data_IF_489298747416
#
_entry.id   IF_489298747416
#
_cell.length_a   1.000
_cell.length_b   1.000
_cell.length_c   1.000
_cell.angle_alpha   90.00
_cell.angle_beta   90.00
_cell.angle_gamma   90.00
#
_symmetry.space_group_name_H-M   'P 1'
#
loop_
_entity.id
_entity.type
_entity.pdbx_description
1 polymer ?
#
# COMPACT_ATOMS: atom_id res chain seq x y z
N UNK A 1 24.18 -47.72 28.05
CA UNK A 1 24.22 -47.91 29.88
C UNK A 1 22.81 -47.43 30.77
N UNK A 2 22.06 -47.89 31.20
CA UNK A 2 21.39 -47.10 32.03
C UNK A 2 21.91 -46.60 32.95
N UNK A 3 22.06 -45.41 34.06
CA UNK A 3 21.39 -45.13 35.39
C UNK A 3 20.98 -43.92 35.25
N UNK A 4 19.42 -43.65 35.64
CA UNK A 4 18.47 -43.41 37.12
C UNK A 4 19.14 -43.28 38.40
N UNK A 5 17.87 -42.07 38.85
CA UNK A 5 17.29 -41.75 39.64
C UNK A 5 18.23 -40.46 40.68
N UNK A 6 17.35 -39.50 41.00
CA UNK A 6 15.64 -38.98 41.63
C UNK A 6 15.97 -37.95 42.66
N UNK A 7 15.00 -37.06 42.22
CA UNK A 7 14.60 -36.40 43.35
C UNK A 7 14.98 -36.19 44.60
N UNK A 8 14.78 -34.04 44.80
CA UNK A 8 14.41 -33.38 45.99
C UNK A 8 13.25 -32.96 46.15
N UNK A 9 12.24 -32.76 46.37
CA UNK A 9 11.73 -32.17 47.42
C UNK A 9 11.85 -31.13 48.06
N UNK A 10 11.10 -30.50 47.84
CA UNK A 10 11.26 -28.98 48.87
C UNK A 10 9.82 -28.33 48.80
N UNK A 11 9.52 -28.46 50.17
CA UNK A 11 7.98 -27.45 49.88
C UNK A 11 8.24 -26.04 50.62
N UNK A 12 7.20 -25.42 50.22
CA UNK A 12 6.64 -24.42 51.42
C UNK A 12 7.16 -22.85 50.65
N UNK A 13 6.43 -21.85 50.07
CA UNK A 13 6.16 -21.13 50.57
C UNK A 13 4.77 -20.19 49.98
N UNK A 14 3.71 -20.34 49.98
CA UNK A 14 2.25 -19.27 49.39
C UNK A 14 2.72 -18.01 49.42
N UNK A 15 2.47 -16.94 48.66
CA UNK A 15 2.62 -15.53 49.14
C UNK A 15 1.49 -15.35 47.78
N UNK A 16 0.72 -14.14 48.33
CA UNK A 16 -0.52 -14.26 47.45
C UNK A 16 -0.18 -13.26 46.51
N UNK A 17 -1.04 -13.37 45.23
CA UNK A 17 -1.43 -12.56 44.47
C UNK A 17 -1.80 -10.74 44.86
N UNK A 18 -1.07 -10.38 43.87
CA UNK A 18 -1.15 -8.57 43.90
C UNK A 18 -2.15 -8.39 42.75
N UNK A 19 -3.35 -7.60 43.21
CA UNK A 19 -4.08 -6.52 41.67
C UNK A 19 -3.25 -5.97 41.09
N UNK A 20 -3.46 -5.93 39.90
CA UNK A 20 -2.69 -4.78 38.51
C UNK A 20 -3.77 -4.05 38.78
N UNK A 21 -3.64 -2.67 39.15
CA UNK A 21 -4.44 -1.84 38.86
C UNK A 21 -4.30 -1.00 37.95
N UNK A 22 -5.47 -1.73 37.16
CA UNK A 22 -6.12 -0.91 35.54
C UNK A 22 -6.53 0.62 35.74
N UNK A 23 -5.50 1.65 34.92
CA UNK A 23 -5.83 2.78 34.77
C UNK A 23 -7.61 2.87 33.95
N UNK A 24 -7.71 4.27 34.49
CA UNK A 24 -9.31 4.42 34.68
C UNK A 24 -9.05 5.06 33.01
N UNK A 25 -10.34 3.96 32.54
CA UNK A 25 -11.10 4.05 30.99
C UNK A 25 -11.70 5.40 31.60
N UNK A 26 -11.96 6.06 30.06
CA UNK A 26 -12.74 6.92 29.60
C UNK A 26 -13.89 6.83 29.76
N UNK A 27 -14.50 7.31 30.47
CA UNK A 27 -16.22 6.60 30.68
C UNK A 27 -16.69 6.81 29.24
N UNK A 28 -17.77 6.12 28.51
CA UNK A 28 -18.62 6.36 27.13
C UNK A 28 -20.03 7.48 28.01
N UNK A 29 -19.78 8.81 27.85
CA UNK A 29 -20.64 9.15 28.13
C UNK A 29 -21.99 9.49 27.20
N UNK A 30 -22.90 8.87 27.65
CA UNK A 30 -23.96 8.54 27.19
C UNK A 30 -25.19 9.52 27.03
N UNK A 31 -25.03 9.97 25.71
CA UNK A 31 -25.98 11.69 25.56
C UNK A 31 -27.61 11.23 25.15
N UNK A 32 -28.36 11.61 26.16
CA UNK A 32 -29.93 11.39 26.12
C UNK A 32 -29.91 12.34 25.59
N UNK A 33 -31.39 12.20 24.59
CA UNK A 33 -31.73 13.15 23.78
C UNK A 33 -32.98 14.19 24.60
N UNK A 34 -32.36 15.94 24.34
CA UNK A 34 -33.87 16.22 24.91
C UNK A 34 -34.35 16.89 23.61
N UNK A 35 -35.41 16.40 23.41
CA UNK A 35 -35.90 17.10 22.68
C UNK A 35 -36.50 18.69 22.80
N UNK A 36 -36.13 19.28 21.47
CA UNK A 36 -36.61 20.93 20.86
C UNK A 36 -35.56 21.04 19.61
N UNK A 37 -37.01 20.80 18.71
CA UNK A 37 -37.61 21.18 17.48
C UNK A 37 -36.51 22.12 16.58
N UNK A 38 -35.37 22.14 15.81
CA UNK A 38 -35.47 22.83 14.24
C UNK A 38 -35.22 22.11 13.71
N UNK A 39 -35.97 21.10 12.58
CA UNK A 39 -35.29 20.22 11.40
C UNK A 39 -34.34 21.27 10.36
N UNK A 40 -33.10 21.11 10.80
CA UNK A 40 -32.10 20.68 9.63
C UNK A 40 -31.11 19.70 9.15
N UNK A 41 -31.27 19.64 8.21
CA UNK A 41 -30.87 18.16 7.41
C UNK A 41 -29.30 18.28 8.50
N UNK A 42 -29.48 17.21 8.87
CA UNK A 42 -27.86 16.33 9.43
C UNK A 42 -26.67 16.03 7.92
N UNK A 43 -26.02 16.91 7.78
CA UNK A 43 -24.74 17.08 6.69
C UNK A 43 -23.92 16.15 7.88
N UNK A 44 -23.81 14.67 7.63
CA UNK A 44 -22.91 14.43 7.76
C UNK A 44 -21.67 14.90 8.02
N UNK A 45 -20.97 15.47 8.73
CA UNK A 45 -19.73 15.97 8.47
C UNK A 45 -19.03 14.68 8.75
N UNK A 46 -18.04 14.30 7.43
CA UNK A 46 -16.76 13.76 6.84
C UNK A 46 -15.78 14.47 7.64
N UNK A 47 -15.63 14.01 9.14
CA UNK A 47 -14.64 15.39 9.82
C UNK A 47 -12.94 14.62 9.29
N UNK A 48 -13.14 15.07 8.12
CA UNK A 48 -11.59 14.74 7.53
C UNK A 48 -10.93 16.19 7.67
N UNK A 49 -9.78 16.10 8.50
CA UNK A 49 -9.20 17.82 8.50
C UNK A 49 -8.93 18.37 6.90
N UNK A 50 -9.25 19.60 6.87
CA UNK A 50 -9.27 20.37 5.63
C UNK A 50 -7.96 20.37 5.90
N UNK A 51 -6.59 20.10 6.50
CA UNK A 51 -5.00 20.04 6.20
C UNK A 51 -4.68 18.34 4.97
N UNK A 52 -5.91 17.13 5.42
CA UNK A 52 -5.87 16.22 4.74
C UNK A 52 -6.10 16.44 3.46
N UNK A 53 -7.31 17.17 3.13
CA UNK A 53 -7.83 17.71 1.82
C UNK A 53 -7.04 18.11 0.66
N UNK A 54 -6.70 19.02 1.69
CA UNK A 54 -5.41 20.01 1.19
C UNK A 54 -4.10 19.11 0.69
N UNK A 55 -3.86 18.66 1.44
CA UNK A 55 -2.68 17.47 1.37
C UNK A 55 -2.92 16.57 -0.11
N UNK A 56 -4.12 15.92 0.28
CA UNK A 56 -4.35 14.80 -0.92
C UNK A 56 -4.40 15.82 -2.41
N UNK A 57 -5.24 16.72 -2.41
CA UNK A 57 -5.43 17.42 -4.04
C UNK A 57 -4.04 18.16 -4.68
N UNK A 58 -3.12 18.76 -3.11
CA UNK A 58 -1.31 18.69 -4.20
C UNK A 58 -0.50 17.94 -4.58
N UNK A 59 -1.25 16.34 -4.03
CA UNK A 59 -0.88 15.10 -5.06
C UNK A 59 -1.56 14.26 -5.90
N UNK A 60 -2.38 15.31 -6.41
CA UNK A 60 -3.36 15.21 -7.02
C UNK A 60 -4.74 13.82 -6.72
N UNK A 61 -4.73 13.69 -5.91
CA UNK A 61 -5.52 12.37 -4.70
C UNK A 61 -6.67 12.86 -4.51
N UNK A 62 -7.65 11.96 -4.54
CA UNK A 62 -8.82 11.74 -3.45
C UNK A 62 -8.39 11.67 -2.31
N UNK A 63 -9.00 11.85 -0.98
CA UNK A 63 -8.92 11.91 0.39
C UNK A 63 -9.09 10.43 0.42
N UNK A 64 -9.10 9.62 -0.08
CA UNK A 64 -9.06 8.30 -0.18
C UNK A 64 -8.29 7.66 -0.83
N UNK A 65 -7.91 8.13 -1.68
CA UNK A 65 -6.88 7.40 -2.16
C UNK A 65 -5.34 7.87 -1.56
N UNK A 66 -5.37 9.33 -1.34
CA UNK A 66 -4.28 9.43 -0.31
C UNK A 66 -4.19 8.95 0.98
N UNK A 67 -5.02 8.31 1.96
CA UNK A 67 -5.30 7.79 3.15
C UNK A 67 -5.10 6.90 3.08
N UNK A 68 -5.44 5.75 2.34
CA UNK A 68 -5.32 4.54 1.35
C UNK A 68 -4.25 3.71 0.96
N UNK A 69 -3.16 5.11 0.38
CA UNK A 69 -2.24 4.76 -0.37
C UNK A 69 -2.42 4.48 -1.57
N UNK A 70 -3.16 4.67 -2.23
CA UNK A 70 -3.54 3.98 -3.33
C UNK A 70 -3.81 4.97 -4.63
N UNK A 71 -3.73 4.29 -6.04
CA UNK A 71 -4.44 5.19 -6.70
C UNK A 71 -5.48 4.42 -7.90
N UNK A 72 -6.57 4.91 -7.68
CA UNK A 72 -7.48 4.66 -8.48
C UNK A 72 -7.89 4.76 -9.46
N UNK A 73 -8.00 6.49 -9.84
CA UNK A 73 -7.76 7.24 -11.03
C UNK A 73 -6.58 7.72 -11.51
N UNK A 74 -6.39 8.05 -13.05
CA UNK A 74 -5.28 8.43 -13.87
C UNK A 74 -5.62 9.16 -14.53
N UNK A 75 -5.10 10.41 -14.65
CA UNK A 75 -5.34 11.16 -15.62
C UNK A 75 -4.59 11.37 -17.22
N UNK A 76 -5.68 10.67 -18.05
CA UNK A 76 -5.40 10.48 -18.97
C UNK A 76 -5.39 8.57 -19.37
N UNK A 77 -5.68 7.92 -18.17
CA UNK A 77 -6.33 6.55 -18.63
C UNK A 77 -7.74 6.23 -18.51
N UNK A 78 -8.57 6.02 -18.95
CA UNK A 78 -9.70 5.16 -18.80
C UNK A 78 -10.21 4.26 -18.54
N UNK A 79 -9.66 3.52 -18.16
CA UNK A 79 -9.67 2.20 -17.29
C UNK A 79 -7.99 1.96 -16.88
N UNK A 80 -8.45 2.03 -15.19
CA UNK A 80 -7.56 2.49 -14.73
C UNK A 80 -7.27 0.55 -13.47
N UNK A 81 -6.88 -0.20 -13.61
CA UNK A 81 -6.59 -1.23 -12.41
C UNK A 81 -6.27 -0.42 -10.91
N UNK A 82 -6.94 -0.35 -10.17
CA UNK A 82 -6.68 0.51 -8.96
C UNK A 82 -5.28 0.04 -8.27
N UNK A 83 -4.16 0.50 -7.86
CA UNK A 83 -3.05 -0.12 -7.42
C UNK A 83 -2.97 0.68 -5.85
N UNK A 84 -2.33 0.31 -5.29
CA UNK A 84 -2.05 -0.04 -3.72
C UNK A 84 -0.13 -0.27 -3.02
N UNK A 85 -0.08 0.07 -2.42
CA UNK A 85 1.25 -0.65 -1.79
C UNK A 85 1.05 -1.99 -0.75
N UNK A 86 1.20 -2.85 -1.41
CA UNK A 86 1.16 -4.28 -0.71
C UNK A 86 2.41 -4.03 0.39
N UNK A 87 1.72 -5.33 1.28
CA UNK A 87 2.83 -5.49 2.24
C UNK A 87 3.83 -6.11 1.95
N UNK A 88 4.86 -6.76 2.74
CA UNK A 88 5.97 -7.25 2.70
C UNK A 88 7.19 -6.48 1.67
N UNK A 89 7.37 -5.76 2.46
CA UNK A 89 8.50 -4.79 0.96
C UNK A 89 9.87 -5.23 1.78
N UNK A 90 10.86 -5.58 0.77
CA UNK A 90 12.26 -6.47 0.80
C UNK A 90 13.19 -5.15 0.60
N UNK A 91 14.04 -4.87 1.69
CA UNK A 91 14.96 -3.76 1.23
C UNK A 91 16.74 -4.36 1.27
N UNK A 92 16.82 -4.21 0.34
CA UNK A 92 18.96 -4.78 0.30
C UNK A 92 18.68 -6.59 1.04
N UNK A 93 17.71 -7.21 0.87
CA UNK A 93 17.52 -8.31 0.88
C UNK A 93 16.90 -8.84 2.63
N UNK A 94 16.69 -7.65 2.98
CA UNK A 94 16.32 -7.38 4.50
C UNK A 94 14.81 -7.31 4.76
N UNK A 95 13.76 -8.05 5.31
CA UNK A 95 11.90 -7.31 5.38
C UNK A 95 12.17 -6.22 5.84
N UNK A 96 11.35 -5.66 5.74
CA UNK A 96 11.09 -3.56 6.27
C UNK A 96 9.49 -3.50 6.41
N UNK A 97 9.44 -2.64 7.36
CA UNK A 97 8.41 -2.19 7.12
C UNK A 97 8.06 -0.84 6.94
N UNK A 98 9.06 -0.15 5.79
CA UNK A 98 8.88 1.25 5.46
C UNK A 98 8.03 0.85 3.81
N UNK A 99 7.00 2.08 4.55
CA UNK A 99 6.01 2.48 3.27
C UNK A 99 6.69 2.79 1.88
N UNK A 100 6.67 2.66 0.83
CA UNK A 100 5.97 3.32 -0.32
C UNK A 100 4.96 3.97 -0.94
N UNK A 101 5.14 5.40 -0.88
CA UNK A 101 4.04 6.33 -1.09
C UNK A 101 3.78 5.83 -2.69
N UNK A 102 2.23 5.73 -3.07
CA UNK A 102 2.18 5.93 -4.06
C UNK A 102 1.85 6.85 -5.00
N UNK A 103 1.89 7.85 -5.91
CA UNK A 103 2.12 9.11 -6.60
C UNK A 103 1.47 9.00 -7.87
N UNK A 104 0.67 9.61 -8.22
CA UNK A 104 -0.22 10.07 -9.56
C UNK A 104 0.54 10.87 -10.63
N UNK A 105 0.72 10.07 -11.72
CA UNK A 105 1.72 10.12 -13.03
C UNK A 105 0.93 11.67 -13.79
N UNK A 106 1.84 12.64 -14.36
CA UNK A 106 1.37 13.57 -15.37
C UNK A 106 0.78 12.80 -16.40
N UNK A 107 0.20 13.64 -17.47
CA UNK A 107 -0.95 13.31 -18.37
C UNK A 107 0.25 12.92 -19.40
N UNK A 108 1.46 13.75 -19.71
CA UNK A 108 2.67 13.48 -20.40
C UNK A 108 3.17 11.94 -19.94
N UNK A 109 3.49 11.86 -18.98
CA UNK A 109 3.84 10.23 -18.16
C UNK A 109 2.84 9.37 -18.99
N UNK A 110 1.69 9.43 -18.68
CA UNK A 110 1.04 8.28 -19.19
C UNK A 110 0.54 8.59 -20.45
N UNK A 111 0.56 9.24 -21.16
CA UNK A 111 0.74 9.18 -22.79
C UNK A 111 1.91 8.60 -23.22
N UNK A 112 3.29 8.85 -22.78
CA UNK A 112 4.63 8.07 -23.03
C UNK A 112 3.99 6.98 -22.59
N UNK A 113 3.45 6.59 -21.62
CA UNK A 113 3.69 4.99 -21.00
C UNK A 113 2.30 4.11 -21.84
N UNK A 114 1.47 4.94 -22.65
CA UNK A 114 0.13 4.17 -23.76
C UNK A 114 1.10 4.09 -24.86
N UNK A 115 2.02 4.78 -25.58
CA UNK A 115 2.96 4.70 -26.61
C UNK A 115 3.71 3.18 -26.25
N UNK A 116 4.56 3.29 -24.86
CA UNK A 116 4.98 2.11 -25.01
C UNK A 116 4.35 0.57 -24.86
N UNK A 117 2.83 0.82 -24.11
CA UNK A 117 2.53 -0.63 -23.94
C UNK A 117 2.23 -0.43 -25.68
N UNK A 118 1.70 0.17 -26.09
CA UNK A 118 1.38 -0.15 -27.56
C UNK A 118 2.45 -0.60 -28.65
N UNK A 119 3.70 -0.15 -28.39
CA UNK A 119 4.75 -0.98 -29.11
C UNK A 119 4.59 -2.59 -28.41
N UNK A 120 4.69 -2.63 -27.45
CA UNK A 120 4.65 -4.58 -27.06
C UNK A 120 3.12 -4.90 -27.04
N UNK A 121 2.25 -4.52 -27.56
CA UNK A 121 0.73 -4.85 -28.31
C UNK A 121 -0.25 -4.72 -27.20
N UNK A 122 0.72 -4.58 -25.61
CA UNK A 122 -0.40 -4.56 -24.84
C UNK A 122 -1.12 -3.46 -24.45
N UNK A 123 -1.49 -3.51 -23.52
CA UNK A 123 -3.14 -2.68 -22.38
C UNK A 123 -2.08 -1.83 -21.32
N UNK A 124 -1.71 -0.54 -20.71
CA UNK A 124 -1.76 -0.10 -19.52
C UNK A 124 -2.44 -0.40 -18.30
N UNK A 125 -2.17 -1.02 -17.75
CA UNK A 125 -3.12 -1.63 -16.94
C UNK A 125 -3.20 0.08 -15.40
N UNK A 126 -2.47 0.55 -15.01
CA UNK A 126 -2.16 1.92 -14.36
C UNK A 126 -0.57 1.94 -14.07
N UNK A 127 -0.73 3.23 -14.14
CA UNK A 127 0.82 4.44 -14.06
C UNK A 127 0.80 5.24 -12.76
N UNK A 128 1.78 4.53 -11.79
CA UNK A 128 2.10 4.53 -10.55
C UNK A 128 3.61 5.40 -10.48
N UNK A 129 3.88 6.25 -9.64
CA UNK A 129 4.90 6.81 -9.03
C UNK A 129 5.19 6.15 -7.56
N UNK A 130 6.49 6.12 -7.02
CA UNK A 130 7.15 5.63 -5.93
C UNK A 130 7.93 6.25 -5.61
N UNK A 131 7.48 6.88 -4.09
CA UNK A 131 8.31 7.93 -2.96
C UNK A 131 8.31 7.08 -1.69
N UNK A 132 9.66 7.69 -1.09
CA UNK A 132 9.75 7.46 0.79
C UNK A 132 10.00 8.24 1.03
N UNK A 133 9.62 8.70 2.58
CA UNK A 133 10.05 9.82 3.53
C UNK A 133 11.55 9.46 3.91
N UNK A 134 11.36 7.59 4.78
CA UNK A 134 12.16 6.72 5.95
C UNK A 134 13.40 6.60 4.82
N UNK A 135 13.02 6.35 3.13
CA UNK A 135 14.22 5.74 2.51
C UNK A 135 14.24 6.57 1.04
N UNK A 136 15.12 7.40 1.01
CA UNK A 136 15.95 8.28 0.15
C UNK A 136 16.43 7.34 -1.12
N UNK A 137 17.31 6.34 -0.91
CA UNK A 137 18.34 5.32 -1.61
C UNK A 137 18.45 4.29 -1.33
N UNK A 138 18.60 3.16 -2.21
CA UNK A 138 18.62 1.95 -1.65
C UNK A 138 19.33 1.07 -3.05
N UNK A 139 19.62 0.08 -2.71
CA UNK A 139 20.43 -0.57 -3.65
C UNK A 139 19.34 -1.98 -4.78
N UNK A 140 18.88 -2.31 -3.51
CA UNK A 140 17.35 -3.64 -4.27
C UNK A 140 16.16 -3.21 -3.59
N UNK A 141 15.09 -3.24 -3.95
CA UNK A 141 13.96 -3.33 -3.33
C UNK A 141 13.35 -4.19 -3.80
N UNK A 142 12.53 -5.47 -3.15
CA UNK A 142 11.28 -6.29 -4.04
C UNK A 142 10.04 -5.63 -3.30
N UNK A 143 9.23 -4.83 -3.81
CA UNK A 143 7.89 -4.37 -3.72
C UNK A 143 6.88 -4.98 -4.10
N UNK A 144 5.71 -5.41 -3.20
CA UNK A 144 4.90 -6.01 -3.70
C UNK A 144 3.66 -4.66 -3.66
N UNK A 145 3.07 -4.92 -4.66
CA UNK A 145 2.14 -3.88 -5.37
C UNK A 145 0.54 -4.60 -4.91
N UNK A 146 -0.45 -4.38 -4.63
CA UNK A 146 -1.76 -4.60 -4.59
C UNK A 146 -1.99 -3.97 -5.97
N UNK A 147 -2.89 -4.96 -7.23
CA UNK A 147 -3.16 -4.40 -8.23
C UNK A 147 -4.42 -5.04 -8.61
N UNK A 148 -5.44 -4.49 -8.70
CA UNK A 148 -6.77 -5.29 -7.86
C UNK A 148 -7.57 -5.83 -8.91
N UNK A 149 -7.81 -6.46 -9.06
CA UNK A 149 -8.62 -7.29 -10.36
C UNK A 149 -7.25 -8.41 -11.29
N UNK A 150 -5.85 -8.33 -10.91
CA UNK A 150 -4.59 -8.73 -11.78
C UNK A 150 -5.08 -10.08 -11.69
N UNK A 151 -5.22 -11.13 -11.76
CA UNK A 151 -5.11 -12.88 -12.16
C UNK A 151 -3.78 -13.04 -12.33
N UNK A 152 -3.78 -14.57 -11.28
CA UNK A 152 -2.51 -15.32 -11.87
C UNK A 152 -2.16 -16.27 -13.10
N UNK A 153 -0.81 -15.71 -13.14
CA UNK A 153 -0.95 -16.20 -14.69
C UNK A 153 -1.00 -15.41 -16.16
N UNK A 154 -1.69 -13.80 -15.63
CA UNK A 154 -1.36 -13.39 -16.34
C UNK A 154 -0.19 -12.13 -16.63
N UNK A 155 0.24 -11.66 -17.97
CA UNK A 155 1.61 -11.33 -18.51
C UNK A 155 1.66 -9.61 -18.33
N UNK A 156 2.22 -9.67 -17.53
CA UNK A 156 2.45 -8.14 -16.86
C UNK A 156 4.10 -7.70 -17.13
N UNK A 157 4.13 -7.03 -17.45
CA UNK A 157 5.12 -6.22 -18.10
C UNK A 157 5.52 -4.67 -17.50
N UNK A 158 6.57 -4.52 -15.75
CA UNK A 158 6.49 -3.75 -15.53
C UNK A 158 7.89 -2.89 -15.99
N UNK A 159 7.59 -1.24 -16.31
CA UNK A 159 8.77 -0.30 -16.74
C UNK A 159 8.61 0.35 -15.79
N UNK A 160 10.06 1.45 -15.32
CA UNK A 160 10.48 2.57 -14.62
C UNK A 160 10.95 3.67 -15.50
N UNK A 161 10.12 5.03 -15.53
CA UNK A 161 10.72 5.95 -15.98
C UNK A 161 11.97 6.56 -16.01
N UNK A 162 12.87 6.57 -16.60
CA UNK A 162 14.40 6.78 -16.24
C UNK A 162 15.05 7.95 -17.55
N UNK A 163 15.48 8.99 -17.07
CA UNK A 163 15.66 9.75 -18.03
C UNK A 163 14.84 10.03 -19.18
N UNK A 164 13.76 9.93 -19.73
CA UNK A 164 12.84 10.06 -20.51
C UNK A 164 12.62 8.68 -21.37
N UNK A 165 13.09 7.43 -20.45
CA UNK A 165 13.13 6.06 -21.64
C UNK A 165 12.52 5.40 -19.95
N UNK A 166 11.83 4.04 -21.41
CA UNK A 166 11.01 2.98 -20.18
C UNK A 166 11.78 1.92 -20.34
N UNK A 167 12.28 1.86 -19.11
CA UNK A 167 13.10 0.63 -18.56
C UNK A 167 12.36 -0.93 -18.31
N UNK A 168 12.35 -1.80 -18.47
CA UNK A 168 11.97 -3.05 -17.97
C UNK A 168 12.70 -3.13 -16.41
N UNK A 169 11.60 -3.55 -15.64
CA UNK A 169 11.79 -4.34 -14.15
C UNK A 169 11.06 -5.04 -14.42
N UNK A 170 12.51 -6.19 -13.62
CA UNK A 170 12.10 -7.54 -13.44
C UNK A 170 11.08 -7.76 -12.60
N UNK A 171 9.42 -8.53 -12.95
CA UNK A 171 8.59 -9.26 -12.18
C UNK A 171 9.29 -10.05 -11.51
N UNK A 172 8.86 -10.39 -10.58
CA UNK A 172 9.25 -11.83 -9.48
C UNK A 172 8.22 -12.47 -9.66
N UNK A 173 7.20 -11.70 -9.16
CA UNK A 173 5.93 -12.63 -8.95
C UNK A 173 4.68 -11.79 -9.55
N UNK A 174 3.87 -12.45 -10.42
CA UNK A 174 2.49 -12.36 -10.48
C UNK A 174 1.27 -13.14 -9.73
N UNK A 175 0.46 -13.08 -8.56
CA UNK A 175 -0.40 -13.53 -7.81
C UNK A 175 -1.79 -12.36 -7.86
N UNK A 176 -2.71 -13.74 -7.87
CA UNK A 176 -4.15 -12.94 -7.46
C UNK A 176 -4.10 -11.20 -6.96
N UNK A 177 -4.63 -10.24 -7.31
CA UNK A 177 -4.85 -8.88 -6.77
C UNK A 177 -3.21 -8.77 -6.46
N UNK A 178 -2.18 -8.90 -7.23
CA UNK A 178 -0.67 -8.77 -6.54
C UNK A 178 0.40 -9.04 -7.66
N UNK A 179 0.95 -7.58 -8.28
CA UNK A 179 2.21 -7.69 -8.99
C UNK A 179 3.66 -7.53 -8.14
N UNK A 180 4.38 -8.62 -8.16
CA UNK A 180 5.52 -8.24 -7.16
C UNK A 180 6.87 -7.40 -8.27
N UNK A 181 7.37 -6.81 -7.87
CA UNK A 181 8.65 -6.15 -8.79
C UNK A 181 9.65 -5.79 -8.09
N UNK A 182 10.59 -6.33 -8.64
CA UNK A 182 12.13 -5.65 -8.17
C UNK A 182 12.92 -4.60 -8.64
N UNK A 183 12.96 -3.61 -7.84
CA UNK A 183 13.28 -1.94 -7.97
C UNK A 183 15.06 -1.83 -7.57
N UNK A 184 15.22 -0.83 -8.23
CA UNK A 184 16.38 0.08 -7.90
C UNK A 184 16.70 1.24 -7.56
N UNK A 185 15.34 1.90 -7.50
CA UNK A 185 15.38 3.21 -7.74
C UNK A 185 13.80 3.67 -7.04
N UNK A 186 12.97 4.78 -6.50
CA UNK A 186 11.93 5.56 -6.60
C UNK A 186 11.83 5.87 -7.91
N UNK A 187 10.62 5.97 -8.38
CA UNK A 187 10.22 6.63 -9.71
C UNK A 187 8.74 6.50 -10.62
N UNK A 188 8.57 6.95 -11.59
CA UNK A 188 7.15 6.50 -12.33
C UNK A 188 7.25 4.95 -12.93
N UNK A 189 6.41 4.14 -12.53
CA UNK A 189 6.46 2.77 -12.82
C UNK A 189 4.86 2.77 -14.21
N UNK A 190 4.98 2.01 -14.96
CA UNK A 190 4.16 1.59 -15.66
C UNK A 190 3.64 0.50 -16.11
N UNK A 191 2.57 -0.45 -15.35
CA UNK A 191 2.17 -1.76 -15.55
C UNK A 191 1.38 -2.15 -16.27
N UNK A 192 1.89 -3.07 -17.88
CA UNK A 192 1.37 -3.38 -18.92
C UNK A 192 1.15 -4.63 -18.95
N UNK A 193 0.32 -5.00 -18.89
CA UNK A 193 -0.65 -6.52 -19.67
C UNK A 193 -0.57 -6.47 -21.14
N UNK A 194 1.01 -7.65 -21.18
CA UNK A 194 0.70 -7.84 -22.97
C UNK A 194 0.38 -9.27 -23.11
N UNK A 195 0.02 -9.42 -24.17
CA UNK A 195 -0.89 -10.44 -24.86
C UNK A 195 0.23 -11.81 -24.65
N UNK A 196 -0.47 -12.91 -24.35
CA UNK A 196 0.39 -13.94 -24.30
C UNK A 196 1.25 -14.39 -26.01
N UNK A 197 2.19 -14.84 -26.06
CA UNK A 197 2.98 -15.01 -27.35
C UNK A 197 2.22 -16.05 -27.90
N UNK A 198 1.78 -15.79 -29.32
CA UNK A 198 1.12 -16.67 -30.02
C UNK A 198 1.89 -17.41 -30.53
#
# INVERSE_FOLDING_TARGET
MKKMIALAALAGVLVCAVPVSAAPSPSAGSVSPSASSTATAAVEATAVSVTVTEAAAAQGKSVGEYTNNAVVEVPGLAEVTPMGQGGHVIINGAPSNVIFFLTKPSAAVVSSAKQQAAALGGKVLNVVGTTSQAVGKFGTAQVNFYAKGVKAGQLIKVYQYINGEWVELTVSEIREDHVVVNMTSHGMLAFIEVPAAQ
#
